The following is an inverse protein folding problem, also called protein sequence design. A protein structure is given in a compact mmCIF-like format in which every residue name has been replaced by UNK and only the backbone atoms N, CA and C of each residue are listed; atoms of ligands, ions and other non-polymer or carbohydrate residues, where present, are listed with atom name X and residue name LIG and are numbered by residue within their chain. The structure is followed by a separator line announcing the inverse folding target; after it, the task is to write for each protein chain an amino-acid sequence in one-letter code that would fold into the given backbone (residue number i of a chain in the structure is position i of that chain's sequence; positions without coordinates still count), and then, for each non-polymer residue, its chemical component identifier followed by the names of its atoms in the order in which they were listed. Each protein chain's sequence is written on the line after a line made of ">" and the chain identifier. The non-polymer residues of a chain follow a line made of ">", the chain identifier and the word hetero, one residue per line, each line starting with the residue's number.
data_IF_954144110569
#
_entry.id   IF_954144110569
#
_cell.length_a   1.000
_cell.length_b   1.000
_cell.length_c   1.000
_cell.angle_alpha   90.00
_cell.angle_beta   90.00
_cell.angle_gamma   90.00
#
_symmetry.space_group_name_H-M   'P 1'
#
loop_
_entity.id
_entity.type
_entity.pdbx_description
1 polymer ?
#
# COMPACT_ATOMS: atom_id res chain seq x y z
N UNK A 1 -5.58 19.60 -14.05
CA UNK A 1 -5.56 18.56 -13.02
C UNK A 1 -4.73 18.67 -11.90
N UNK A 2 -5.23 18.46 -10.50
CA UNK A 2 -4.19 18.65 -9.46
C UNK A 2 -3.31 17.40 -9.00
N UNK A 3 -3.75 16.03 -9.26
CA UNK A 3 -3.63 15.17 -9.09
C UNK A 3 -3.34 14.53 -10.17
N UNK A 4 -2.48 13.79 -10.28
CA UNK A 4 -2.50 12.70 -11.81
C UNK A 4 -3.45 11.28 -11.31
N UNK A 5 -3.60 11.07 -9.93
CA UNK A 5 -4.48 9.65 -9.55
C UNK A 5 -5.62 10.39 -8.25
N UNK A 6 -6.98 10.03 -8.82
CA UNK A 6 -8.00 10.35 -7.82
C UNK A 6 -7.81 8.49 -6.80
N UNK A 7 -7.86 7.51 -7.19
CA UNK A 7 -7.63 6.74 -5.92
C UNK A 7 -7.03 5.48 -6.51
N UNK A 8 -6.82 4.47 -5.74
CA UNK A 8 -6.31 3.44 -6.61
C UNK A 8 -6.44 2.23 -5.36
N UNK A 9 -6.54 0.90 -6.11
CA UNK A 9 -6.64 -0.42 -5.27
C UNK A 9 -5.93 -1.32 -5.49
N UNK A 10 -5.41 -2.19 -4.46
CA UNK A 10 -4.31 -3.40 -4.75
C UNK A 10 -5.93 -4.08 -4.52
N UNK A 11 -5.43 -5.19 -5.28
CA UNK A 11 -6.45 -6.50 -5.66
C UNK A 11 -5.99 -7.77 -4.30
N UNK A 12 -6.41 -8.08 -3.59
CA UNK A 12 -6.50 -9.26 -2.68
C UNK A 12 -7.32 -10.60 -2.53
N UNK A 13 -6.84 -11.66 -2.41
CA UNK A 13 -7.76 -12.82 -2.25
C UNK A 13 -8.45 -13.23 -0.85
N UNK A 14 -7.88 -12.63 0.18
CA UNK A 14 -7.70 -12.38 1.75
C UNK A 14 -7.81 -11.33 2.22
N UNK A 15 -8.71 -10.18 2.25
CA UNK A 15 -9.24 -9.54 2.67
C UNK A 15 -8.36 -9.16 4.26
N UNK A 16 -9.23 -10.03 5.12
CA UNK A 16 -8.64 -9.42 6.48
C UNK A 16 -7.56 -10.06 6.82
N UNK A 17 -6.64 -11.00 6.09
CA UNK A 17 -4.82 -10.97 6.25
C UNK A 17 -4.33 -9.52 5.35
N UNK A 18 -4.75 -9.63 4.18
CA UNK A 18 -4.33 -7.96 3.75
C UNK A 18 -4.45 -6.61 4.56
N UNK A 19 -5.55 -6.46 4.79
CA UNK A 19 -6.00 -5.53 6.08
C UNK A 19 -4.94 -5.74 7.35
N UNK A 20 -4.52 -6.92 7.95
CA UNK A 20 -3.86 -6.67 8.93
C UNK A 20 -2.37 -6.55 8.96
N UNK A 21 -1.77 -7.15 7.30
CA UNK A 21 -0.46 -6.66 6.90
C UNK A 21 -0.22 -5.25 6.71
N UNK A 22 -1.51 -4.93 5.34
CA UNK A 22 -0.60 -3.22 5.51
C UNK A 22 -0.97 -2.14 7.03
N UNK A 23 -1.56 -2.59 8.16
CA UNK A 23 -1.92 -2.08 8.94
C UNK A 23 -0.99 -2.07 9.94
N UNK A 24 -0.40 -3.19 9.88
CA UNK A 24 1.24 -3.16 10.86
C UNK A 24 2.40 -2.90 9.79
N UNK A 25 2.41 -3.10 8.69
CA UNK A 25 3.53 -2.17 7.77
C UNK A 25 3.51 -0.65 8.26
N UNK A 26 2.25 -0.35 7.51
CA UNK A 26 2.26 0.92 7.39
C UNK A 26 2.00 1.88 8.89
N UNK A 27 1.54 1.35 9.74
CA UNK A 27 1.59 1.72 11.38
C UNK A 27 -0.18 2.37 11.18
N UNK A 28 -1.06 1.87 10.89
CA UNK A 28 -2.74 2.50 10.56
C UNK A 28 -3.81 1.77 10.85
N UNK A 29 -4.71 2.31 10.82
CA UNK A 29 -5.87 1.70 10.85
C UNK A 29 -7.18 1.80 9.88
N UNK A 30 -7.73 1.15 9.51
CA UNK A 30 -7.86 0.73 8.05
C UNK A 30 -9.58 0.67 8.11
N UNK A 31 -10.78 1.25 7.22
CA UNK A 31 -11.59 0.90 7.52
C UNK A 31 -12.44 -0.57 6.45
N UNK A 32 -13.48 -0.77 6.94
CA UNK A 32 -14.21 -1.52 5.62
C UNK A 32 -15.37 -0.88 5.06
N UNK A 33 -15.22 -1.26 3.75
CA UNK A 33 -16.28 -0.52 3.03
C UNK A 33 -16.78 -1.31 2.01
N UNK A 34 -18.35 -1.62 1.64
CA UNK A 34 -18.98 -2.39 0.67
C UNK A 34 -18.18 -1.81 -0.60
N UNK A 35 -18.42 -2.17 -1.55
CA UNK A 35 -18.08 -1.25 -2.93
C UNK A 35 -18.69 -1.92 -3.80
N UNK A 36 -20.17 -1.94 -4.40
CA UNK A 36 -20.86 -2.74 -5.20
C UNK A 36 -20.74 -4.22 -4.63
N UNK A 37 -20.56 -5.11 -5.90
CA UNK A 37 -20.36 -6.55 -5.12
C UNK A 37 -18.95 -7.15 -4.60
N UNK A 38 -18.45 -6.23 -4.32
CA UNK A 38 -16.74 -6.37 -4.06
C UNK A 38 -16.52 -5.65 -2.32
N UNK A 39 -15.93 -6.08 -1.56
CA UNK A 39 -15.63 -5.76 0.07
C UNK A 39 -14.32 -4.97 -0.34
N UNK A 40 -14.14 -3.54 0.57
CA UNK A 40 -12.38 -3.11 0.82
C UNK A 40 -12.15 -2.86 1.75
N UNK A 41 -10.75 -2.74 2.14
CA UNK A 41 -10.40 -1.90 3.31
C UNK A 41 -9.39 -0.69 2.65
N UNK A 42 -10.30 0.50 3.26
CA UNK A 42 -9.47 2.03 3.00
C UNK A 42 -8.20 2.47 3.95
N UNK A 43 -7.61 2.70 3.14
CA UNK A 43 -6.05 3.16 3.61
C UNK A 43 -6.51 4.31 4.29
N UNK A 44 -5.79 5.02 5.58
CA UNK A 44 -6.64 6.44 6.03
C UNK A 44 -5.59 7.55 4.69
N UNK A 45 -6.59 8.93 4.38
CA UNK A 45 -5.94 9.47 4.02
C UNK A 45 -6.84 10.76 4.54
N UNK A 46 -5.67 12.11 3.84
CA UNK A 46 -6.50 13.27 4.70
C UNK A 46 -7.71 14.19 3.69
N UNK A 47 -8.96 13.75 4.08
CA UNK A 47 -10.14 14.01 3.44
C UNK A 47 -10.18 15.76 3.02
N UNK A 48 -9.76 16.09 4.51
CA UNK A 48 -9.87 17.85 4.46
C UNK A 48 -8.46 18.78 3.69
N UNK A 49 -7.18 17.83 3.39
CA UNK A 49 -6.54 18.33 2.52
C UNK A 49 -6.70 18.32 0.77
N UNK A 50 -7.58 17.66 0.71
CA UNK A 50 -7.77 16.92 -0.87
C UNK A 50 -6.39 15.84 -0.67
N UNK A 51 -6.44 15.13 -0.25
CA UNK A 51 -5.65 13.99 0.05
C UNK A 51 -6.79 12.48 -0.75
N UNK A 52 -5.60 12.01 -1.50
CA UNK A 52 -5.65 11.31 -2.23
C UNK A 52 -5.98 9.53 -1.39
N UNK A 53 -6.46 8.58 -1.44
CA UNK A 53 -6.99 7.54 -0.74
C UNK A 53 -6.91 6.41 -1.80
N UNK A 54 -6.97 4.97 -0.77
CA UNK A 54 -7.17 3.83 -1.97
C UNK A 54 -7.47 3.09 -0.64
N UNK A 55 -7.58 1.68 -1.20
CA UNK A 55 -8.41 0.30 -0.61
C UNK A 55 -7.53 -1.11 -1.10
N UNK A 56 -7.69 -1.80 -0.05
CA UNK A 56 -7.27 -3.02 -0.75
C UNK A 56 -8.64 -3.66 -1.40
N UNK A 57 -8.38 -4.51 -1.98
CA UNK A 57 -10.23 -4.76 -2.36
C UNK A 57 -10.41 -6.46 -3.10
N UNK A 58 -11.20 -6.92 -2.53
CA UNK A 58 -11.42 -8.25 -2.94
C UNK A 58 -13.12 -8.55 -3.10
N UNK A 59 -13.41 -9.17 -4.11
CA UNK A 59 -14.48 -9.67 -4.57
C UNK A 59 -14.50 -9.93 -6.26
N UNK A 60 -15.42 -9.82 -7.00
CA UNK A 60 -15.31 -9.77 -8.73
C UNK A 60 -15.04 -8.66 -9.05
N UNK A 61 -14.97 -7.41 -8.85
CA UNK A 61 -14.51 -6.36 -9.32
C UNK A 61 -13.07 -6.12 -9.76
N UNK A 62 -12.57 -6.80 -8.63
CA UNK A 62 -11.04 -6.94 -8.21
C UNK A 62 -9.90 -7.46 -9.22
N UNK A 63 -9.11 -7.01 -9.66
CA UNK A 63 -8.26 -7.86 -11.09
C UNK A 63 -7.68 -8.79 -9.86
N UNK A 64 -6.61 -9.91 -11.03
CA UNK A 64 -6.00 -11.08 -10.09
C UNK A 64 -4.52 -10.49 -9.64
N UNK A 65 -4.55 -10.28 -8.26
CA UNK A 65 -2.90 -10.30 -7.72
C UNK A 65 -1.66 -10.63 -8.48
N UNK A 66 -0.63 -10.07 -8.31
CA UNK A 66 0.30 -10.16 -9.31
C UNK A 66 1.46 -9.13 -8.98
N UNK A 67 2.67 -9.81 -9.34
CA UNK A 67 4.06 -8.65 -9.32
C UNK A 67 3.98 -8.03 -10.62
N UNK A 68 3.00 -7.91 -11.59
CA UNK A 68 3.06 -7.28 -12.90
C UNK A 68 2.45 -6.30 -13.20
N UNK A 69 2.31 -5.65 -13.74
CA UNK A 69 1.50 -4.37 -14.51
C UNK A 69 2.25 -2.67 -13.28
N UNK A 70 1.03 -1.81 -12.94
CA UNK A 70 1.35 -0.84 -12.51
C UNK A 70 1.72 -0.84 -11.23
N UNK A 71 2.99 0.08 -11.19
CA UNK A 71 3.18 -0.12 -9.70
C UNK A 71 2.93 1.37 -8.72
N UNK A 72 2.21 1.29 -7.66
CA UNK A 72 1.90 2.56 -6.71
C UNK A 72 3.02 2.83 -5.53
N UNK A 73 3.38 3.24 -4.87
CA UNK A 73 4.27 3.91 -3.84
C UNK A 73 3.50 4.64 -2.38
N UNK A 74 2.79 4.03 -1.39
CA UNK A 74 2.41 4.04 -0.22
C UNK A 74 3.50 4.73 1.04
N UNK A 75 2.99 5.76 1.62
CA UNK A 75 3.52 6.58 2.41
C UNK A 75 3.64 5.58 3.72
N UNK A 76 5.55 5.93 4.00
CA UNK A 76 5.98 4.47 5.01
C UNK A 76 6.37 5.17 5.89
N UNK A 77 6.46 6.54 6.07
CA UNK A 77 7.06 7.57 7.21
C UNK A 77 6.40 6.93 8.82
N UNK A 78 6.96 7.95 9.27
CA UNK A 78 8.34 8.37 9.36
C UNK A 78 9.73 7.79 8.77
N UNK A 79 9.59 6.75 8.75
CA UNK A 79 11.24 5.71 8.79
C UNK A 79 10.81 4.69 7.67
N UNK A 80 11.29 4.60 6.45
CA UNK A 80 11.09 3.71 5.49
C UNK A 80 11.77 2.77 5.91
N UNK A 81 12.92 2.61 6.42
CA UNK A 81 13.70 1.19 7.47
C UNK A 81 12.97 0.43 8.33
N UNK A 82 12.34 1.20 9.10
CA UNK A 82 11.05 0.87 10.05
C UNK A 82 9.96 0.12 9.51
N UNK A 83 9.47 0.33 8.52
CA UNK A 83 8.32 -0.07 7.66
C UNK A 83 8.91 -1.49 6.99
N UNK A 84 9.95 -1.18 6.38
CA UNK A 84 10.42 -2.82 6.13
C UNK A 84 11.29 -3.59 6.87
N UNK A 85 10.94 -2.97 7.83
CA UNK A 85 11.29 -4.42 9.12
C UNK A 85 10.06 -5.11 9.35
N UNK A 86 8.92 -3.85 9.39
CA UNK A 86 7.55 -4.91 9.52
C UNK A 86 7.29 -5.55 8.40
N UNK A 87 7.39 -5.06 7.20
CA UNK A 87 7.19 -6.20 6.28
C UNK A 87 7.46 -7.31 6.25
N UNK A 88 8.79 -7.66 6.71
CA UNK A 88 9.30 -8.96 6.96
C UNK A 88 8.73 -9.34 8.35
N UNK A 89 8.25 -8.82 9.03
CA UNK A 89 7.66 -9.43 10.28
C UNK A 89 6.40 -10.09 10.24
N UNK A 90 5.33 -8.87 9.20
CA UNK A 90 3.92 -9.23 8.83
C UNK A 90 4.31 -10.46 7.73
N UNK A 91 5.26 -11.23 7.31
CA UNK A 91 4.75 -12.33 6.39
C UNK A 91 5.39 -11.89 4.76
N UNK A 92 5.54 -10.92 4.91
CA UNK A 92 5.60 -10.29 3.27
C UNK A 92 7.25 -10.42 2.93
N UNK A 93 7.48 -9.71 1.68
CA UNK A 93 9.65 -9.73 1.26
C UNK A 93 9.81 -8.50 0.55
N UNK A 94 11.00 -8.33 0.87
CA UNK A 94 11.66 -7.15 0.45
C UNK A 94 11.89 -7.41 -1.09
N UNK A 95 11.41 -6.76 -1.89
CA UNK A 95 11.34 -7.01 -3.97
C UNK A 95 12.54 -6.23 -4.10
N UNK A 96 12.46 -4.75 -3.77
CA UNK A 96 14.09 -4.22 -4.00
C UNK A 96 13.84 -3.17 -2.80
N UNK A 97 15.51 -3.04 -2.39
CA UNK A 97 15.66 -2.69 -1.17
C UNK A 97 16.16 -1.13 -1.29
N UNK A 98 16.36 -0.93 -0.05
CA UNK A 98 15.93 0.83 -0.17
C UNK A 98 16.97 0.91 -1.01
N UNK A 99 16.49 2.48 -1.85
CA UNK A 99 17.27 3.43 -2.89
C UNK A 99 17.26 4.84 -2.22
N UNK A 100 18.27 5.61 -2.46
CA UNK A 100 18.21 6.74 -2.53
C UNK A 100 17.70 7.63 -3.20
N UNK A 101 16.70 8.25 -3.48
CA UNK A 101 15.94 9.33 -4.44
C UNK A 101 17.07 10.49 -3.98
N UNK A 102 16.86 11.69 -5.37
CA UNK A 102 17.93 12.68 -4.78
C UNK A 102 17.80 13.35 -4.15
N UNK A 103 18.69 14.37 -3.16
CA UNK A 103 18.81 15.01 -2.25
C UNK A 103 17.38 15.79 -1.93
N UNK A 104 16.76 15.23 -0.88
CA UNK A 104 15.44 16.16 -0.35
C UNK A 104 14.44 15.92 -0.55
N UNK A 105 14.56 14.21 -1.46
CA UNK A 105 12.80 13.93 -1.93
C UNK A 105 12.99 12.14 -1.05
N UNK A 106 13.78 11.82 -0.36
CA UNK A 106 13.65 10.31 0.27
C UNK A 106 14.49 9.71 -0.27
N UNK A 107 13.61 7.77 0.42
CA UNK A 107 14.24 7.29 -0.13
C UNK A 107 12.79 6.14 -0.37
N UNK A 108 13.24 5.26 -1.15
CA UNK A 108 12.08 3.86 -1.40
C UNK A 108 12.23 2.77 -1.65
N UNK A 109 11.31 1.82 -1.59
CA UNK A 109 11.98 0.11 -1.52
C UNK A 109 10.54 -0.32 -2.32
N UNK A 110 10.80 -1.29 -2.64
CA UNK A 110 9.81 -2.28 -3.19
C UNK A 110 9.51 -3.49 -2.44
N UNK A 111 8.00 -4.08 -2.47
CA UNK A 111 7.72 -5.14 -1.77
C UNK A 111 6.99 -6.04 -2.06
N UNK A 112 7.33 -7.32 -1.72
CA UNK A 112 6.03 -8.24 -2.09
C UNK A 112 4.87 -8.91 -0.99
N UNK A 113 3.66 -7.85 -1.01
CA UNK A 113 2.66 -8.25 -0.29
C UNK A 113 2.55 -9.62 0.36
N UNK A 114 1.30 -10.12 0.75
CA UNK A 114 0.83 -11.88 1.15
C UNK A 114 0.30 -12.31 0.01
N UNK A 115 0.04 -11.49 -0.86
CA UNK A 115 -1.09 -11.56 -2.47
C UNK A 115 0.06 -12.05 -3.27
N UNK A 116 1.14 -11.47 -3.48
CA UNK A 116 2.10 -11.59 -4.29
C UNK A 116 2.20 -10.02 -5.27
N UNK A 117 1.05 -9.25 -4.56
CA UNK A 117 1.37 -8.27 -5.56
C UNK A 117 3.09 -7.20 -5.32
N UNK A 118 3.38 -6.19 -6.17
CA UNK A 118 4.53 -5.91 -5.93
C UNK A 118 3.91 -4.26 -5.65
N UNK A 119 4.22 -3.68 -4.62
CA UNK A 119 3.86 -2.44 -4.26
C UNK A 119 5.27 -1.21 -3.25
N UNK A 120 5.40 -0.06 -3.98
CA UNK A 120 6.19 0.57 -3.48
C UNK A 120 6.07 1.13 -2.01
N UNK A 121 7.25 1.57 -1.69
CA UNK A 121 7.02 2.18 -0.21
C UNK A 121 8.00 3.73 -0.69
N UNK A 122 7.75 4.83 0.34
CA UNK A 122 8.47 5.92 0.00
C UNK A 122 8.73 6.78 1.54
N UNK A 123 9.24 6.94 2.04
CA UNK A 123 9.29 7.69 3.82
C UNK A 123 10.40 8.98 2.88
N UNK A 124 10.43 10.13 3.70
CA UNK A 124 11.40 11.21 3.54
C UNK A 124 12.91 10.53 4.53
N UNK A 125 12.62 9.71 5.59
CA UNK A 125 13.94 9.04 6.01
C UNK A 125 13.56 7.54 6.16
#
# INVERSE_FOLDING_TARGET
>A
MKNAVTWFEIPTTRLDQAQAFYEAVLGCSMRRETMGPSEGAVFPYDEKADGVGGALMAGPTAPQPGAGGTLIYLDASPSLDAALARVTRAGGQIALARQALPPGMGFFAHITDLDGNRVGLHALA
#
